data_IF_745580443887
#
_entry.id   IF_745580443887
#
_cell.length_a   1.000
_cell.length_b   1.000
_cell.length_c   1.000
_cell.angle_alpha   90.00
_cell.angle_beta   90.00
_cell.angle_gamma   90.00
#
_symmetry.space_group_name_H-M   'P 1'
#
loop_
_entity.id
_entity.type
_entity.pdbx_description
1 polymer ?
#
# COMPACT_ATOMS: atom_id res chain seq x y z
N UNK A 1 -22.14 70.40 9.53
CA UNK A 1 -22.20 70.10 7.77
C UNK A 1 -23.17 71.57 7.88
N UNK A 2 -22.75 72.95 7.32
CA UNK A 2 -23.82 73.64 7.34
C UNK A 2 -24.71 73.18 5.68
N UNK A 3 -26.12 73.82 6.38
CA UNK A 3 -26.90 73.65 5.63
C UNK A 3 -26.71 73.92 4.70
N UNK A 4 -26.50 73.57 3.19
CA UNK A 4 -26.08 74.17 1.52
C UNK A 4 -25.12 74.21 0.88
N UNK A 5 -24.24 73.86 1.81
CA UNK A 5 -22.97 73.05 1.18
C UNK A 5 -22.60 72.05 0.67
N UNK A 6 -21.48 71.49 -0.42
CA UNK A 6 -21.68 70.61 -1.00
C UNK A 6 -20.29 69.67 -0.81
N UNK A 7 -20.35 69.30 0.15
CA UNK A 7 -19.00 68.69 0.26
C UNK A 7 -18.70 67.16 -0.09
N UNK A 8 -17.61 67.44 -1.41
CA UNK A 8 -17.15 66.27 -1.89
C UNK A 8 -16.04 65.70 -1.17
N UNK A 9 -16.55 64.53 -0.73
CA UNK A 9 -15.95 63.49 -0.30
C UNK A 9 -15.03 62.43 -1.17
N UNK A 10 -13.92 62.72 -1.12
CA UNK A 10 -13.12 61.60 -1.91
C UNK A 10 -12.62 60.63 -1.43
N UNK A 11 -13.21 59.32 -1.37
CA UNK A 11 -13.16 57.88 -0.72
C UNK A 11 -12.12 57.03 -1.45
N UNK A 12 -11.00 57.23 -1.42
CA UNK A 12 -9.53 56.13 -2.04
C UNK A 12 -10.32 54.58 -1.16
N UNK A 13 -10.77 54.04 -2.41
CA UNK A 13 -11.14 52.53 -1.61
C UNK A 13 -9.68 51.91 -1.97
N UNK A 14 -9.13 51.02 -1.15
CA UNK A 14 -8.27 50.62 -1.35
C UNK A 14 -8.62 48.62 -1.65
N UNK A 15 -8.25 48.53 -2.29
CA UNK A 15 -8.87 46.83 -2.79
C UNK A 15 -8.28 46.03 -1.36
N UNK A 16 -8.35 45.50 -0.28
CA UNK A 16 -8.17 44.87 0.51
C UNK A 16 -8.39 42.96 0.03
N UNK A 17 -7.51 42.88 -0.46
CA UNK A 17 -7.01 41.69 -1.31
C UNK A 17 -6.31 41.03 0.05
N UNK A 18 -6.87 39.96 1.12
CA UNK A 18 -6.33 39.37 1.89
C UNK A 18 -6.35 38.43 1.08
N UNK A 19 -5.14 37.96 0.52
CA UNK A 19 -4.47 36.97 -0.03
C UNK A 19 -4.72 35.92 1.33
N UNK A 20 -5.64 35.07 1.11
CA UNK A 20 -5.82 33.56 1.97
C UNK A 20 -5.07 32.77 1.48
N UNK A 21 -3.88 32.85 2.14
CA UNK A 21 -2.84 31.63 2.21
C UNK A 21 -3.51 30.23 2.38
N UNK A 22 -3.38 29.64 1.39
CA UNK A 22 -3.95 28.76 1.13
C UNK A 22 -3.11 27.80 1.76
N UNK A 23 -3.15 27.19 2.84
CA UNK A 23 -2.55 26.07 3.82
C UNK A 23 -2.71 24.74 3.32
N UNK A 24 -2.05 24.46 2.48
CA UNK A 24 -2.74 23.20 2.27
C UNK A 24 -1.64 22.25 2.86
N UNK A 25 -2.62 21.60 4.14
CA UNK A 25 -2.05 21.06 4.70
C UNK A 25 -2.20 19.48 4.41
N UNK A 26 -0.81 19.49 3.34
CA UNK A 26 -0.79 17.82 2.82
C UNK A 26 -0.84 16.78 3.79
N UNK A 27 -1.30 16.30 4.60
CA UNK A 27 -1.10 15.00 5.43
C UNK A 27 -0.78 14.20 4.71
N UNK A 28 0.39 13.65 4.63
CA UNK A 28 0.65 12.67 3.71
C UNK A 28 0.08 10.91 4.47
N UNK A 29 -0.39 10.30 4.41
CA UNK A 29 -0.95 8.92 5.11
C UNK A 29 0.06 7.74 5.02
N UNK A 30 0.25 7.63 6.36
CA UNK A 30 1.73 7.09 6.50
C UNK A 30 1.06 5.35 6.38
N UNK A 31 0.70 4.89 5.50
CA UNK A 31 0.07 3.68 5.35
C UNK A 31 0.75 2.72 5.75
N UNK A 32 2.10 2.78 6.50
CA UNK A 32 3.13 1.67 6.46
C UNK A 32 2.66 0.52 7.97
N UNK A 33 1.67 1.29 8.75
CA UNK A 33 1.46 1.35 10.51
C UNK A 33 0.10 0.45 10.54
N UNK A 34 0.21 -0.69 11.11
CA UNK A 34 -0.82 -1.63 11.36
C UNK A 34 -1.97 -1.16 11.49
N UNK A 35 -2.25 0.33 12.31
CA UNK A 35 -3.27 1.04 13.06
C UNK A 35 -3.80 2.00 11.72
N UNK A 36 -2.95 2.38 11.02
CA UNK A 36 -3.24 3.12 9.40
C UNK A 36 -4.05 2.05 8.88
N UNK A 37 -3.58 0.58 8.56
CA UNK A 37 -4.09 -0.53 7.87
C UNK A 37 -5.29 -0.50 7.97
N UNK A 38 -5.70 -0.94 9.62
CA UNK A 38 -7.06 -0.57 10.81
C UNK A 38 -7.85 0.24 10.24
N UNK A 39 -7.39 1.45 10.59
CA UNK A 39 -8.27 2.53 9.65
C UNK A 39 -9.01 2.29 8.72
N UNK A 40 -8.18 1.89 7.44
CA UNK A 40 -8.67 1.85 6.17
C UNK A 40 -9.51 0.66 6.07
N UNK A 41 -9.60 -0.46 6.56
CA UNK A 41 -10.03 -1.70 6.64
C UNK A 41 -11.46 -1.11 7.44
N UNK A 42 -11.91 -0.45 8.61
CA UNK A 42 -12.85 0.25 9.13
C UNK A 42 -13.64 1.17 8.50
N UNK A 43 -12.71 1.72 7.73
CA UNK A 43 -13.36 3.03 6.87
C UNK A 43 -13.84 2.31 5.66
N UNK A 44 -13.65 1.60 5.47
CA UNK A 44 -13.93 0.89 3.58
C UNK A 44 -15.08 0.22 3.76
N UNK A 45 -16.12 0.58 2.38
CA UNK A 45 -17.24 -0.11 2.13
C UNK A 45 -16.91 -1.45 1.87
N UNK A 46 -15.43 -1.97 1.43
CA UNK A 46 -15.44 -3.78 1.49
C UNK A 46 -14.93 -4.47 2.27
N UNK A 47 -15.21 -5.81 2.03
CA UNK A 47 -14.81 -6.96 2.75
C UNK A 47 -13.23 -6.96 2.22
N UNK A 48 -12.22 -6.19 2.82
CA UNK A 48 -10.75 -6.30 2.81
C UNK A 48 -10.02 -6.79 4.04
N UNK A 49 -8.64 -7.71 3.71
CA UNK A 49 -7.48 -7.65 5.02
C UNK A 49 -6.64 -6.96 4.55
N UNK A 50 -5.40 -6.91 5.15
CA UNK A 50 -4.22 -6.30 4.41
C UNK A 50 -3.15 -6.68 5.85
N UNK A 51 -2.21 -6.46 5.01
CA UNK A 51 -0.54 -6.55 5.63
C UNK A 51 0.25 -5.33 5.84
N UNK A 52 0.49 -5.16 7.31
CA UNK A 52 1.53 -3.65 6.57
C UNK A 52 2.78 -3.98 6.69
N UNK A 53 3.71 -2.81 5.95
CA UNK A 53 5.33 -3.14 6.13
C UNK A 53 5.75 -3.27 7.59
N UNK A 54 5.17 -2.75 8.44
CA UNK A 54 5.60 -2.94 10.14
C UNK A 54 5.32 -4.37 10.53
N UNK A 55 4.00 -4.73 10.46
CA UNK A 55 3.94 -6.05 10.23
C UNK A 55 4.55 -7.15 9.95
N UNK A 56 4.94 -7.12 8.36
CA UNK A 56 5.95 -7.92 7.50
C UNK A 56 7.04 -7.84 7.58
N UNK A 57 7.92 -6.76 8.53
CA UNK A 57 9.07 -6.93 9.09
C UNK A 57 8.80 -7.36 10.14
N UNK A 58 7.99 -7.44 11.20
CA UNK A 58 8.27 -8.19 12.42
C UNK A 58 8.14 -9.80 12.47
N UNK A 59 7.18 -10.04 11.45
CA UNK A 59 7.01 -11.43 10.90
C UNK A 59 8.68 -11.88 10.17
N UNK A 60 9.95 -11.39 9.87
CA UNK A 60 10.58 -11.41 8.47
C UNK A 60 10.04 -12.28 7.18
N UNK A 61 9.25 -11.61 7.33
CA UNK A 61 8.76 -11.97 5.56
C UNK A 61 9.31 -11.22 4.68
N UNK A 62 9.81 -11.94 3.46
CA UNK A 62 11.12 -11.77 2.36
C UNK A 62 10.22 -11.35 1.37
N UNK A 63 9.42 -12.20 1.02
CA UNK A 63 8.34 -11.81 -0.28
C UNK A 63 7.05 -11.40 -0.29
N UNK A 64 5.87 -10.80 -1.42
CA UNK A 64 4.92 -10.89 -1.51
C UNK A 64 4.10 -12.25 -1.37
N UNK A 65 4.44 -13.07 -1.53
CA UNK A 65 3.46 -14.25 -1.86
C UNK A 65 4.03 -15.16 -0.59
N UNK A 66 4.94 -14.99 0.07
CA UNK A 66 4.63 -15.23 1.89
C UNK A 66 4.09 -14.19 2.86
N UNK A 67 4.34 -13.25 2.58
CA UNK A 67 2.86 -12.38 3.09
C UNK A 67 1.52 -12.28 2.57
N UNK A 68 1.36 -12.97 1.63
CA UNK A 68 0.04 -13.24 1.11
C UNK A 68 -0.22 -14.56 2.27
N UNK A 69 0.48 -15.60 3.12
CA UNK A 69 -0.28 -16.46 3.57
C UNK A 69 -0.80 -15.88 5.08
N UNK A 70 -0.11 -15.05 5.08
CA UNK A 70 -0.35 -14.16 6.14
C UNK A 70 -1.56 -13.49 6.78
N UNK A 71 -2.46 -13.00 5.45
CA UNK A 71 -4.09 -12.78 5.06
C UNK A 71 -4.86 -13.49 5.48
N UNK A 72 -6.10 -13.66 5.63
CA UNK A 72 -7.03 -14.44 6.53
C UNK A 72 -7.65 -15.00 4.38
N UNK A 73 -8.08 -15.69 4.22
CA UNK A 73 -8.86 -16.53 3.50
C UNK A 73 -7.91 -16.32 1.73
N UNK A 74 -6.37 -16.12 2.20
CA UNK A 74 -5.36 -16.41 1.09
C UNK A 74 -4.58 -17.87 1.08
N UNK A 75 -4.23 -18.02 -0.15
CA UNK A 75 -3.19 -19.24 0.02
C UNK A 75 -2.18 -19.05 -0.99
N UNK A 76 -1.06 -20.18 -0.96
CA UNK A 76 -0.11 -19.53 -2.35
C UNK A 76 -0.21 -20.83 -2.85
N UNK A 77 -0.15 -20.93 -4.26
CA UNK A 77 -0.08 -22.32 -5.10
C UNK A 77 1.40 -22.21 -5.57
N UNK A 78 2.19 -23.24 -5.60
CA UNK A 78 3.66 -23.14 -5.94
C UNK A 78 4.64 -22.19 -5.73
N UNK A 79 4.42 -21.62 -4.41
CA UNK A 79 4.84 -21.10 -3.86
C UNK A 79 5.35 -19.68 -4.61
N UNK A 80 4.50 -19.58 -5.62
CA UNK A 80 3.82 -18.29 -6.60
C UNK A 80 2.83 -17.13 -6.61
N UNK A 81 2.01 -17.92 -6.63
CA UNK A 81 0.50 -17.87 -7.45
C UNK A 81 -0.27 -17.42 -5.70
N UNK A 82 -0.95 -16.94 -5.87
CA UNK A 82 -2.13 -16.30 -5.02
C UNK A 82 -3.25 -16.95 -5.32
N UNK A 83 -3.98 -17.50 -4.35
CA UNK A 83 -5.15 -18.08 -4.17
C UNK A 83 -6.15 -17.20 -3.70
N UNK A 84 -7.43 -16.57 -4.17
CA UNK A 84 -8.27 -16.29 -2.87
C UNK A 84 -9.71 -16.99 -2.52
N UNK A 85 -10.08 -17.46 -1.27
CA UNK A 85 -11.22 -18.07 -1.08
C UNK A 85 -11.26 -19.39 -1.99
N UNK A 86 -9.77 -20.08 -1.95
CA UNK A 86 -10.27 -21.25 -3.00
C UNK A 86 -10.29 -21.04 -4.51
N UNK A 87 -10.46 -19.92 -4.85
CA UNK A 87 -10.66 -19.89 -6.05
C UNK A 87 -9.21 -19.19 -6.73
N UNK A 88 -8.99 -20.23 -7.82
CA UNK A 88 -7.17 -20.47 -8.55
C UNK A 88 -7.22 -19.00 -9.13
N UNK A 89 -6.17 -19.09 -10.19
CA UNK A 89 -5.46 -17.40 -10.58
C UNK A 89 -6.46 -17.05 -11.57
N UNK A 90 -7.04 -17.94 -12.59
CA UNK A 90 -8.29 -17.24 -13.57
C UNK A 90 -8.89 -16.07 -12.82
N UNK A 91 -9.90 -16.14 -11.46
CA UNK A 91 -10.35 -15.32 -10.63
C UNK A 91 -9.58 -14.42 -9.47
N UNK A 92 -8.89 -14.35 -9.59
CA UNK A 92 -8.06 -13.25 -8.21
C UNK A 92 -7.10 -12.68 -9.41
N UNK A 93 -7.19 -10.92 -9.15
CA UNK A 93 -6.69 -10.28 -9.68
C UNK A 93 -5.69 -9.78 -8.54
N UNK A 94 -4.25 -9.63 -9.32
CA UNK A 94 -3.21 -8.98 -8.54
C UNK A 94 -2.95 -7.56 -9.37
N UNK A 95 -2.28 -6.52 -8.38
CA UNK A 95 -2.30 -4.96 -8.96
C UNK A 95 -0.66 -4.81 -8.53
N UNK A 96 -0.44 -3.76 -8.99
CA UNK A 96 0.75 -3.02 -8.33
C UNK A 96 0.34 -1.66 -8.04
N UNK A 97 -0.02 -0.86 -7.20
CA UNK A 97 -0.31 0.11 -7.14
C UNK A 97 -1.63 0.79 -7.92
N UNK A 98 -2.52 0.03 -8.02
CA UNK A 98 -3.71 0.28 -8.60
C UNK A 98 -3.71 -0.16 -10.06
N UNK A 99 -2.56 -1.15 -10.69
CA UNK A 99 -2.50 -1.58 -12.38
C UNK A 99 -2.50 -2.86 -12.49
N UNK A 100 -3.17 -3.55 -13.30
CA UNK A 100 -3.35 -4.89 -13.35
C UNK A 100 -1.87 -5.40 -13.81
N UNK A 101 -1.45 -6.50 -12.59
CA UNK A 101 0.12 -7.04 -13.00
C UNK A 101 0.07 -8.13 -14.46
N UNK A 102 0.86 -8.03 -15.16
CA UNK A 102 0.92 -9.34 -15.95
C UNK A 102 0.92 -10.59 -15.57
N UNK A 103 0.94 -11.56 -16.08
CA UNK A 103 1.67 -12.63 -15.67
C UNK A 103 2.70 -12.74 -16.67
N UNK A 104 3.50 -13.57 -16.12
CA UNK A 104 5.10 -13.73 -16.97
C UNK A 104 4.57 -15.56 -17.55
N UNK A 105 3.81 -16.03 -16.97
CA UNK A 105 3.58 -17.39 -17.57
C UNK A 105 1.85 -17.05 -18.13
N UNK A 106 2.86 -18.01 -19.55
CA UNK A 106 1.18 -17.72 -20.82
C UNK A 106 0.25 -18.46 -20.40
N UNK A 107 0.25 -19.34 -19.40
CA UNK A 107 -0.53 -20.29 -19.38
C UNK A 107 -1.69 -20.32 -18.11
N UNK A 108 -1.26 -18.96 -17.86
CA UNK A 108 -1.66 -18.24 -16.40
C UNK A 108 -2.22 -17.02 -16.00
N UNK A 109 -3.30 -16.47 -15.35
CA UNK A 109 -3.39 -15.11 -15.63
C UNK A 109 -3.50 -14.29 -14.08
N UNK A 110 -2.27 -15.61 -13.71
CA UNK A 110 -2.09 -14.69 -11.90
C UNK A 110 -0.56 -14.12 -12.50
N UNK A 111 -0.14 -12.97 -11.57
CA UNK A 111 1.02 -12.65 -11.62
C UNK A 111 1.81 -13.13 -10.78
N UNK A 112 3.23 -13.42 -10.69
CA UNK A 112 4.14 -14.10 -9.40
C UNK A 112 4.70 -13.38 -8.81
N UNK A 113 4.36 -13.50 -7.35
CA UNK A 113 4.26 -12.75 -6.17
C UNK A 113 5.55 -12.72 -5.68
N UNK A 114 6.24 -14.08 -6.09
CA UNK A 114 7.23 -14.43 -5.36
C UNK A 114 9.13 -13.05 -5.75
N UNK A 115 8.52 -13.03 -6.74
CA UNK A 115 9.79 -12.06 -7.65
C UNK A 115 9.58 -10.37 -6.88
N UNK A 116 8.59 -10.38 -5.81
CA UNK A 116 8.21 -8.46 -5.15
C UNK A 116 9.22 -8.72 -3.69
N UNK A 117 9.89 -8.20 -3.59
CA UNK A 117 10.44 -8.05 -2.20
C UNK A 117 9.53 -6.88 -1.09
N UNK A 118 9.24 -7.39 0.27
CA UNK A 118 8.67 -6.75 0.89
C UNK A 118 8.98 -5.76 1.69
N UNK A 119 10.51 -5.23 1.08
CA UNK A 119 11.44 -4.11 1.60
C UNK A 119 10.59 -2.92 0.62
N UNK A 120 10.22 -3.42 -0.46
CA UNK A 120 9.90 -2.12 -1.48
C UNK A 120 8.29 -1.82 -1.09
N UNK A 121 7.55 -2.22 -0.05
CA UNK A 121 6.30 -2.37 0.09
C UNK A 121 6.09 -1.51 1.23
N UNK A 122 4.60 -0.90 0.91
CA UNK A 122 3.95 -0.11 2.41
C UNK A 122 3.28 -0.94 2.76
N UNK A 123 2.03 -1.62 2.03
CA UNK A 123 1.19 -2.43 2.43
C UNK A 123 0.67 -3.47 1.14
N UNK A 124 -0.10 -4.54 1.97
CA UNK A 124 -0.72 -5.45 1.02
C UNK A 124 -2.21 -5.44 1.25
N UNK A 125 -2.99 -5.27 0.35
CA UNK A 125 -4.37 -5.41 0.61
C UNK A 125 -5.03 -6.31 -0.05
N UNK A 126 -5.80 -7.12 0.14
CA UNK A 126 -6.73 -8.43 -0.49
C UNK A 126 -7.94 -7.90 -0.40
N UNK A 127 -8.79 -7.46 -1.26
CA UNK A 127 -10.28 -7.21 -1.50
C UNK A 127 -10.81 -7.90 -1.40
N UNK A 128 -11.70 -8.26 -1.01
CA UNK A 128 -12.92 -10.01 -1.46
C UNK A 128 -13.85 -9.87 -2.18
N UNK A 129 -14.52 -8.51 -1.55
CA UNK A 129 -15.80 -8.36 -2.76
C UNK A 129 -15.33 -7.28 -3.12
N UNK A 130 -16.30 -7.53 -4.76
CA UNK A 130 -16.47 -6.44 -5.80
C UNK A 130 -17.35 -5.35 -5.74
N UNK A 131 -16.29 -4.31 -5.90
CA UNK A 131 -17.19 -2.75 -5.56
C UNK A 131 -16.96 -2.47 -6.95
N UNK A 132 -17.54 -1.26 -7.42
CA UNK A 132 -17.69 -0.46 -8.81
C UNK A 132 -16.52 0.05 -9.54
N UNK A 133 -15.53 0.47 -8.59
CA UNK A 133 -15.01 1.11 -8.88
C UNK A 133 -13.16 0.51 -9.04
N UNK A 134 -13.92 -0.93 -9.07
CA UNK A 134 -13.02 -1.98 -9.44
C UNK A 134 -12.81 -2.93 -11.11
N UNK A 135 -11.66 -3.11 -11.18
CA UNK A 135 -11.84 -3.83 -12.93
C UNK A 135 -12.77 -5.15 -12.35
N UNK A 136 -13.52 -5.14 -13.17
CA UNK A 136 -14.39 -6.24 -13.34
C UNK A 136 -14.53 -8.02 -13.83
N UNK A 137 -12.90 -7.69 -13.55
CA UNK A 137 -11.92 -9.00 -14.05
C UNK A 137 -11.69 -10.00 -13.06
N UNK A 138 -12.30 -9.98 -11.60
CA UNK A 138 -12.12 -11.06 -10.94
C UNK A 138 -13.75 -11.05 -10.08
N UNK A 139 -13.33 -12.51 -9.35
CA UNK A 139 -14.29 -12.94 -8.80
C UNK A 139 -14.02 -13.21 -7.01
N UNK A 140 -12.76 -14.30 -7.20
CA UNK A 140 -12.42 -14.57 -6.13
C UNK A 140 -11.80 -13.32 -4.87
N UNK A 141 -10.89 -12.86 -5.76
CA UNK A 141 -10.77 -11.61 -5.25
C UNK A 141 -9.26 -10.67 -5.79
N UNK A 142 -9.40 -9.16 -5.46
CA UNK A 142 -8.45 -8.32 -5.52
C UNK A 142 -7.03 -8.01 -4.59
N UNK A 143 -5.67 -8.53 -5.33
CA UNK A 143 -4.65 -7.96 -4.41
C UNK A 143 -4.04 -6.56 -4.75
N UNK A 144 -3.90 -5.36 -4.06
CA UNK A 144 -3.61 -4.67 -4.32
C UNK A 144 -1.82 -4.41 -3.76
N UNK A 145 -1.08 -4.46 -4.22
CA UNK A 145 0.35 -4.27 -4.04
C UNK A 145 0.82 -3.22 -4.04
N UNK A 146 1.05 -2.17 -2.73
CA UNK A 146 1.24 -0.89 -2.59
C UNK A 146 2.70 -0.61 -2.24
N UNK A 147 3.70 0.04 -3.29
CA UNK A 147 4.84 0.47 -3.05
C UNK A 147 5.03 1.74 -2.48
N UNK A 148 6.56 1.61 -1.09
CA UNK A 148 6.60 2.85 -0.64
C UNK A 148 7.07 4.22 -1.83
N UNK A 149 6.21 5.39 -0.66
CA UNK A 149 6.57 6.88 -1.44
C UNK A 149 7.49 6.73 -1.69
N UNK A 150 8.16 8.01 -3.00
CA UNK A 150 9.61 7.97 -2.76
C UNK A 150 10.16 8.79 -1.02
N UNK A 151 11.30 8.42 -0.52
CA UNK A 151 11.76 8.76 0.56
C UNK A 151 11.97 10.12 0.69
N UNK A 152 11.71 10.84 1.64
CA UNK A 152 12.02 12.15 1.44
C UNK A 152 13.46 12.81 2.32
N UNK A 153 14.53 11.34 2.49
CA UNK A 153 15.60 11.37 3.08
C UNK A 153 16.31 10.49 2.89
N UNK A 154 17.32 10.53 2.55
CA UNK A 154 18.60 9.05 2.05
C UNK A 154 18.73 8.53 3.34
N UNK A 155 18.47 7.18 3.34
CA UNK A 155 18.10 5.96 4.27
C UNK A 155 19.13 5.02 3.59
N UNK A 156 20.06 4.91 4.22
CA UNK A 156 21.56 3.42 4.09
C UNK A 156 21.20 2.88 5.29
N UNK A 157 20.72 1.29 4.54
CA UNK A 157 20.45 0.06 5.96
C UNK A 157 21.39 -0.83 5.48
N UNK A 158 22.27 -0.94 6.58
CA UNK A 158 23.61 -2.43 6.02
C UNK A 158 22.80 -3.10 7.24
N UNK A 159 22.54 -4.30 6.96
CA UNK A 159 22.85 -5.46 7.77
C UNK A 159 23.41 -6.84 7.71
N UNK A 160 24.14 -7.15 8.16
CA UNK A 160 24.75 -7.98 8.32
C UNK A 160 24.54 -9.77 9.54
N UNK A 161 24.21 -10.83 9.15
CA UNK A 161 23.70 -11.72 9.79
C UNK A 161 24.55 -12.76 10.05
N UNK A 162 25.21 -13.49 10.88
CA UNK A 162 25.89 -14.33 11.43
C UNK A 162 25.14 -15.53 12.12
N UNK A 163 24.96 -16.59 11.26
CA UNK A 163 24.54 -17.77 12.02
C UNK A 163 25.76 -19.19 12.45
N UNK A 164 25.33 -19.49 13.38
CA UNK A 164 26.63 -20.63 14.14
C UNK A 164 25.40 -21.60 14.47
N UNK A 165 26.29 -22.75 13.89
CA UNK A 165 25.11 -23.85 14.64
C UNK A 165 26.42 -24.72 15.36
N UNK A 166 25.99 -24.91 17.01
CA UNK A 166 27.42 -25.44 17.33
C UNK A 166 27.17 -27.29 16.76
N UNK A 167 25.87 -27.47 16.49
CA UNK A 167 25.76 -29.37 16.14
C UNK A 167 26.45 -29.18 14.71
N UNK A 168 26.47 -28.62 13.72
CA UNK A 168 27.17 -28.74 12.69
C UNK A 168 28.21 -27.70 11.83
N UNK A 169 28.50 -27.01 12.58
CA UNK A 169 29.50 -25.96 11.98
C UNK A 169 30.96 -26.17 12.63
N UNK A 170 31.75 -26.95 12.21
CA UNK A 170 33.34 -26.81 11.73
C UNK A 170 33.55 -27.93 13.07
N UNK A 171 32.60 -29.01 12.34
CA UNK A 171 32.93 -30.72 12.51
C UNK A 171 33.70 -31.00 11.26
N UNK A 172 34.95 -31.51 11.41
CA UNK A 172 35.69 -32.26 10.37
C UNK A 172 34.96 -33.82 9.91
N UNK A 173 34.27 -34.35 10.40
CA UNK A 173 33.55 -35.92 10.38
C UNK A 173 32.87 -35.74 9.45
N UNK A 174 33.00 -35.31 8.07
CA UNK A 174 31.77 -35.41 7.11
C UNK A 174 32.76 -35.81 5.91
#
# INVERSE_FOLDING_TARGET
VKDGEVTFLDVKMVSASTGLEEIVVTAKSIERTENALLMLQRNSDKIQDGISYQEMSRMAVGNVATAMTKITGTSIQEGKYVVVRGLGDRYSLSQLNGLPMPSIDPYRNSAQLDLIPTKLLDNIIATKTFTPDQPGTFTGGNIDIRTKSFPERQTLSLSVSMGYNAQNNLREDF
#
